data_IF_225599503550
#
_entry.id   IF_225599503550
#
_cell.length_a   1.000
_cell.length_b   1.000
_cell.length_c   1.000
_cell.angle_alpha   90.00
_cell.angle_beta   90.00
_cell.angle_gamma   90.00
#
_symmetry.space_group_name_H-M   'P 1'
#
loop_
_entity.id
_entity.type
_entity.pdbx_description
1 polymer ?
#
# COMPACT_ATOMS: atom_id res chain seq x y z
N UNK A 1 15.90 -7.89 17.80
CA UNK A 1 16.17 -8.92 16.42
C UNK A 1 14.98 -8.26 15.77
N UNK A 2 15.39 -8.63 14.28
CA UNK A 2 14.54 -8.31 13.38
C UNK A 2 13.42 -9.16 13.52
N UNK A 3 12.10 -8.44 13.34
CA UNK A 3 10.68 -9.34 13.46
C UNK A 3 10.05 -8.74 12.57
N UNK A 4 8.86 -9.66 12.25
CA UNK A 4 7.50 -8.84 11.17
C UNK A 4 8.33 -9.61 9.66
N UNK A 5 7.64 -9.42 8.82
CA UNK A 5 7.60 -10.08 7.07
C UNK A 5 8.91 -8.79 6.37
N UNK A 6 8.97 -7.96 6.98
CA UNK A 6 9.70 -6.75 6.08
C UNK A 6 10.94 -6.98 6.38
N UNK A 7 11.42 -6.84 7.82
CA UNK A 7 13.19 -6.86 8.05
C UNK A 7 13.55 -7.52 8.20
N UNK A 8 13.47 -9.11 8.24
CA UNK A 8 13.72 -10.27 8.40
C UNK A 8 14.96 -10.80 7.59
N UNK A 9 15.43 -11.67 7.80
CA UNK A 9 16.24 -12.38 6.32
C UNK A 9 16.31 -13.97 6.99
N UNK A 10 17.00 -15.04 5.74
CA UNK A 10 17.27 -15.91 5.99
C UNK A 10 16.22 -17.25 6.34
N UNK A 11 16.48 -18.34 6.78
CA UNK A 11 15.26 -19.09 6.79
C UNK A 11 13.96 -18.26 7.63
N UNK A 12 14.13 -17.80 8.38
CA UNK A 12 13.08 -17.20 9.33
C UNK A 12 12.07 -15.95 8.40
N UNK A 13 12.16 -15.03 7.32
CA UNK A 13 11.73 -14.68 6.75
C UNK A 13 11.16 -15.45 5.57
N UNK A 14 11.64 -16.80 5.15
CA UNK A 14 10.92 -17.17 3.91
C UNK A 14 10.00 -17.87 4.57
N UNK A 15 10.13 -18.29 5.96
CA UNK A 15 8.80 -19.31 6.67
C UNK A 15 7.86 -18.05 7.02
N UNK A 16 7.97 -16.86 7.16
CA UNK A 16 6.98 -16.14 7.42
C UNK A 16 6.33 -15.16 6.44
N UNK A 17 6.94 -15.09 5.24
CA UNK A 17 7.13 -15.23 3.84
C UNK A 17 5.47 -16.08 3.08
N UNK A 18 6.10 -16.91 3.26
CA UNK A 18 5.34 -18.42 2.58
C UNK A 18 3.74 -17.74 4.01
N UNK A 19 4.18 -18.50 4.88
CA UNK A 19 2.79 -17.97 5.60
C UNK A 19 2.16 -17.25 5.18
N UNK A 20 2.54 -16.38 5.30
CA UNK A 20 1.79 -15.15 4.89
C UNK A 20 1.04 -14.91 3.87
N UNK A 21 1.60 -15.33 2.41
CA UNK A 21 1.22 -14.96 1.61
C UNK A 21 0.07 -16.28 1.45
N UNK A 22 0.60 -17.15 2.00
CA UNK A 22 -0.89 -18.21 2.07
C UNK A 22 -2.29 -18.08 3.06
N UNK A 23 -1.67 -17.51 4.12
CA UNK A 23 -2.44 -17.22 4.45
C UNK A 23 -3.75 -16.12 4.00
N UNK A 24 -2.65 -15.12 3.85
CA UNK A 24 -3.80 -13.98 3.32
C UNK A 24 -4.26 -14.29 1.74
N UNK A 25 -3.58 -15.05 0.82
CA UNK A 25 -4.46 -16.17 -0.02
C UNK A 25 -5.69 -17.07 0.53
N UNK A 26 -5.61 -17.67 1.56
CA UNK A 26 -6.92 -18.29 2.32
C UNK A 26 -7.88 -17.33 2.28
N UNK A 27 -7.73 -16.25 2.72
CA UNK A 27 -8.77 -14.88 3.56
C UNK A 27 -9.24 -14.18 2.17
N UNK A 28 -8.96 -14.60 0.83
CA UNK A 28 -9.33 -14.21 -0.23
C UNK A 28 -8.28 -13.29 -1.34
N UNK A 29 -7.55 -13.05 -0.59
CA UNK A 29 -6.08 -11.65 -0.52
C UNK A 29 -5.96 -12.01 -2.28
N UNK A 30 -5.79 -11.09 -3.48
CA UNK A 30 -6.20 -11.64 -4.84
C UNK A 30 -7.16 -12.30 -5.50
N UNK A 31 -8.26 -12.40 -4.79
CA UNK A 31 -9.04 -13.24 -5.75
C UNK A 31 -10.60 -12.68 -5.77
N UNK A 32 -11.12 -13.57 -6.32
CA UNK A 32 -12.66 -12.77 -6.49
C UNK A 32 -13.29 -12.32 -5.23
N UNK A 33 -13.08 -13.46 -4.17
CA UNK A 33 -14.03 -13.04 -2.85
C UNK A 33 -13.25 -11.71 -1.96
N UNK A 34 -12.60 -11.20 -2.06
CA UNK A 34 -12.19 -9.95 -1.88
C UNK A 34 -12.63 -9.05 -2.38
N UNK A 35 -13.00 -9.02 -3.73
CA UNK A 35 -13.56 -8.01 -4.41
C UNK A 35 -14.87 -7.49 -3.58
N UNK A 36 -15.70 -8.14 -2.84
CA UNK A 36 -17.01 -8.19 -2.25
C UNK A 36 -15.95 -6.58 -0.77
N UNK A 37 -15.27 -7.11 -0.13
CA UNK A 37 -15.17 -6.55 0.76
C UNK A 37 -14.09 -5.13 0.36
N UNK A 38 -13.86 -4.81 -0.75
CA UNK A 38 -13.54 -3.72 -1.58
C UNK A 38 -14.23 -3.01 -1.94
N UNK A 39 -15.20 -3.58 -2.23
CA UNK A 39 -16.57 -2.70 -3.03
C UNK A 39 -17.29 -2.17 -1.63
N UNK A 40 -17.52 -3.29 -1.07
CA UNK A 40 -18.13 -2.53 0.48
C UNK A 40 -17.54 -1.22 0.74
N UNK A 41 -16.27 -1.28 0.81
CA UNK A 41 -15.24 -0.40 1.40
C UNK A 41 -15.58 1.15 0.10
N UNK A 42 -15.58 0.72 -0.82
CA UNK A 42 -16.09 1.82 -2.04
C UNK A 42 -17.52 2.46 -1.64
N UNK A 43 -17.97 1.22 -1.27
CA UNK A 43 -19.88 2.20 -1.19
C UNK A 43 -19.51 3.35 0.13
N UNK A 44 -19.22 2.78 1.03
CA UNK A 44 -18.90 3.84 2.30
C UNK A 44 -17.74 5.25 1.72
N UNK A 45 -17.04 4.98 0.94
CA UNK A 45 -16.21 5.76 0.63
C UNK A 45 -17.04 6.64 -0.46
N UNK A 46 -17.89 6.08 -1.67
CA UNK A 46 -18.54 7.45 -2.18
C UNK A 46 -19.95 7.71 -1.67
N UNK A 47 -20.31 7.18 0.00
CA UNK A 47 -21.51 7.84 0.50
C UNK A 47 -20.47 9.58 1.28
N UNK A 48 -19.54 8.89 1.55
CA UNK A 48 -18.52 10.47 1.87
C UNK A 48 -18.45 11.60 1.33
N UNK A 49 -18.02 10.87 -0.57
CA UNK A 49 -17.98 11.93 -1.19
C UNK A 49 -19.69 12.66 -1.77
N UNK A 50 -20.93 11.54 -1.67
CA UNK A 50 -22.22 12.18 -1.77
C UNK A 50 -22.54 12.93 -0.86
N UNK A 51 -22.48 12.93 0.84
CA UNK A 51 -22.23 14.00 1.76
C UNK A 51 -22.08 15.48 1.32
N UNK A 52 -20.24 15.34 0.40
CA UNK A 52 -19.81 16.97 0.35
C UNK A 52 -20.83 17.78 -0.66
N UNK A 53 -21.69 16.90 -1.47
CA UNK A 53 -22.81 17.35 -2.37
C UNK A 53 -22.08 18.78 -3.42
N UNK A 54 -20.79 18.55 -3.59
CA UNK A 54 -20.16 18.88 -5.10
C UNK A 54 -18.91 20.04 -4.16
N UNK A 55 -18.77 20.42 -3.19
CA UNK A 55 -18.08 21.32 -2.31
C UNK A 55 -16.58 20.87 -2.36
N UNK A 56 -15.94 21.85 -2.40
CA UNK A 56 -14.16 21.53 -1.94
C UNK A 56 -13.78 20.49 -0.62
N UNK A 57 -13.30 19.44 -0.96
CA UNK A 57 -12.94 18.57 0.22
C UNK A 57 -11.71 17.62 -0.14
N UNK A 58 -10.86 17.92 0.86
CA UNK A 58 -9.53 17.13 1.17
C UNK A 58 -9.75 15.80 1.43
N UNK A 59 -9.81 14.76 0.54
CA UNK A 59 -10.15 13.37 0.81
C UNK A 59 -9.07 12.28 1.28
N UNK A 60 -8.09 13.09 1.27
CA UNK A 60 -6.47 12.29 2.36
C UNK A 60 -6.72 11.35 3.60
N UNK A 61 -7.65 11.75 4.37
CA UNK A 61 -8.00 11.67 5.35
C UNK A 61 -9.46 10.09 5.59
N UNK A 62 -10.33 10.17 4.75
CA UNK A 62 -11.25 9.41 4.03
C UNK A 62 -10.88 7.80 3.00
N UNK A 63 -9.52 8.20 2.34
CA UNK A 63 -8.92 7.40 1.51
C UNK A 63 -7.98 6.37 2.36
N UNK A 64 -7.59 7.30 3.10
CA UNK A 64 -6.67 6.35 4.46
C UNK A 64 -7.45 5.36 5.36
N UNK A 65 -9.04 5.77 5.40
CA UNK A 65 -9.70 4.96 6.88
C UNK A 65 -10.12 3.58 5.57
N UNK A 66 -10.46 4.27 4.46
CA UNK A 66 -11.33 2.77 3.57
C UNK A 66 -10.20 1.94 3.24
N UNK A 67 -9.05 2.21 2.64
CA UNK A 67 -7.67 1.60 2.30
C UNK A 67 -7.66 0.45 3.62
N UNK A 68 -7.09 1.55 4.77
CA UNK A 68 -7.23 0.80 5.98
C UNK A 68 -8.10 -0.14 6.59
N UNK A 69 -9.78 -0.23 6.11
CA UNK A 69 -10.05 -1.04 6.57
C UNK A 69 -10.35 -2.00 5.69
N UNK A 70 -9.63 -2.09 4.39
CA UNK A 70 -10.08 -3.11 3.51
C UNK A 70 -8.79 -3.93 4.33
N UNK A 71 -7.84 -3.50 4.60
CA UNK A 71 -6.51 -4.37 5.07
C UNK A 71 -6.97 -4.63 6.75
N UNK A 72 -7.76 -4.19 7.19
CA UNK A 72 -8.59 -4.61 8.82
C UNK A 72 -9.23 -5.59 8.75
N UNK A 73 -10.24 -5.72 7.43
CA UNK A 73 -10.94 -6.77 7.31
C UNK A 73 -9.79 -8.18 6.92
N UNK A 74 -9.32 -8.35 6.80
CA UNK A 74 -8.39 -9.29 6.02
C UNK A 74 -7.57 -9.41 7.62
N UNK A 75 -7.03 -8.82 8.24
CA UNK A 75 -5.77 -9.20 9.58
C UNK A 75 -6.76 -8.91 10.27
N UNK A 76 -7.95 -8.09 10.63
CA UNK A 76 -8.10 -8.13 11.83
C UNK A 76 -9.72 -8.95 12.05
N UNK A 77 -9.98 -9.01 10.95
CA UNK A 77 -11.77 -9.84 11.05
C UNK A 77 -12.55 -8.50 10.92
N UNK A 78 -12.10 -7.23 11.11
CA UNK A 78 -13.50 -6.40 11.26
C UNK A 78 -12.89 -5.25 10.64
N UNK A 79 -14.05 -4.25 10.42
CA UNK A 79 -14.23 -2.84 9.87
C UNK A 79 -14.25 -1.60 10.95
N UNK A 80 -13.19 -0.80 10.90
CA UNK A 80 -13.73 0.59 11.72
C UNK A 80 -14.86 1.56 11.50
N UNK A 81 -15.27 2.32 12.12
CA UNK A 81 -16.39 3.52 11.93
C UNK A 81 -14.96 4.40 11.41
N UNK A 82 -15.86 5.29 10.53
CA UNK A 82 -14.68 6.38 9.70
C UNK A 82 -14.88 7.32 11.21
N UNK A 83 -15.52 7.85 12.03
CA UNK A 83 -15.95 8.00 13.43
C UNK A 83 -15.02 7.59 14.62
N UNK A 84 -14.64 6.79 14.50
CA UNK A 84 -14.11 6.17 15.52
C UNK A 84 -12.35 6.53 15.63
N UNK A 85 -12.36 7.23 16.84
CA UNK A 85 -11.28 8.03 17.04
C UNK A 85 -10.07 7.17 17.59
N UNK A 86 -10.08 5.85 18.47
CA UNK A 86 -8.60 5.07 18.26
C UNK A 86 -8.50 4.81 16.82
N UNK A 87 -9.36 4.53 15.36
CA UNK A 87 -8.69 4.34 14.47
C UNK A 87 -7.88 5.61 13.64
N UNK A 88 -8.76 6.21 13.68
CA UNK A 88 -8.41 7.94 13.26
C UNK A 88 -6.91 8.04 13.52
N UNK A 89 -6.60 7.90 14.79
CA UNK A 89 -5.30 7.99 15.61
C UNK A 89 -4.97 6.99 15.28
N UNK A 90 -4.93 5.52 15.05
CA UNK A 90 -4.01 5.28 14.71
C UNK A 90 -3.25 4.95 12.88
N UNK A 91 -4.14 5.50 11.92
CA UNK A 91 -4.43 6.34 10.75
C UNK A 91 -3.14 7.56 10.73
N UNK A 92 -3.41 8.56 11.82
CA UNK A 92 -2.74 9.32 11.91
C UNK A 92 -1.67 9.32 12.54
N UNK A 93 -1.21 8.36 13.33
CA UNK A 93 0.03 7.75 14.14
C UNK A 93 0.83 7.50 12.88
N UNK A 94 0.35 6.22 12.28
CA UNK A 94 1.20 5.68 10.91
C UNK A 94 1.65 6.77 9.84
N UNK A 95 0.80 7.89 9.42
CA UNK A 95 1.20 8.91 8.40
C UNK A 95 2.22 9.75 8.52
N UNK A 96 1.86 9.76 10.02
CA UNK A 96 3.14 11.14 10.78
C UNK A 96 4.72 10.06 10.86
N UNK A 97 4.66 9.00 11.16
CA UNK A 97 5.87 8.07 11.37
C UNK A 97 6.34 8.04 9.83
N UNK A 98 5.30 7.20 8.91
CA UNK A 98 6.03 7.19 7.33
C UNK A 98 6.47 8.73 6.88
N UNK A 99 5.73 9.86 6.99
CA UNK A 99 6.22 10.53 6.84
C UNK A 99 7.56 11.14 6.72
N UNK A 100 8.04 10.71 8.08
CA UNK A 100 9.38 10.94 8.40
C UNK A 100 10.31 10.18 7.51
N UNK A 101 11.30 11.12 7.08
CA UNK A 101 12.38 10.88 5.72
C UNK A 101 12.96 10.83 6.64
N UNK A 102 13.34 11.12 8.28
CA UNK A 102 14.82 10.54 9.38
C UNK A 102 14.08 8.79 9.59
N UNK A 103 13.01 8.69 9.71
CA UNK A 103 12.98 7.28 10.54
C UNK A 103 14.10 6.23 9.83
N UNK A 104 15.06 5.83 8.92
CA UNK A 104 15.86 5.05 8.60
C UNK A 104 17.04 5.68 9.23
N UNK A 105 17.16 7.14 9.80
CA UNK A 105 18.22 7.40 10.51
C UNK A 105 18.43 6.98 11.79
N UNK A 106 17.47 6.76 12.30
CA UNK A 106 17.29 6.68 13.65
C UNK A 106 17.86 5.12 13.63
N UNK A 107 17.31 3.83 12.34
CA UNK A 107 18.27 2.46 12.69
C UNK A 107 19.30 2.98 12.24
N UNK A 108 20.03 3.47 11.61
CA UNK A 108 21.30 3.64 10.63
C UNK A 108 22.52 3.41 11.75
N UNK A 109 22.02 4.76 12.79
CA UNK A 109 22.91 5.43 14.20
C UNK A 109 22.05 5.52 15.04
N UNK A 110 21.94 4.53 15.45
CA UNK A 110 21.08 4.29 17.29
C UNK A 110 21.50 4.93 18.08
N UNK A 111 22.58 5.37 18.30
CA UNK A 111 23.21 6.05 19.11
C UNK A 111 22.65 7.93 19.32
N UNK A 112 22.01 8.34 17.91
CA UNK A 112 21.77 9.87 17.73
C UNK A 112 20.33 9.98 18.88
N UNK A 113 19.93 9.00 19.07
CA UNK A 113 18.12 9.52 20.32
C UNK A 113 19.22 10.04 21.68
N UNK A 114 19.93 9.44 21.75
CA UNK A 114 20.55 9.88 23.03
C UNK A 114 21.31 11.07 23.14
N UNK A 115 20.94 11.83 21.94
CA UNK A 115 21.83 13.44 21.85
C UNK A 115 20.10 14.24 21.76
N UNK A 116 19.75 14.78 22.73
CA UNK A 116 18.79 15.23 22.97
C UNK A 116 18.58 16.16 21.90
N UNK A 117 19.05 17.17 21.64
CA UNK A 117 19.07 18.14 20.29
C UNK A 117 18.61 17.91 19.31
N UNK A 118 19.81 16.14 18.82
CA UNK A 118 19.22 15.97 17.74
C UNK A 118 18.10 14.88 17.30
N UNK A 119 17.94 14.42 18.46
CA UNK A 119 16.58 13.79 18.89
C UNK A 119 15.16 14.75 18.59
N UNK A 120 15.37 15.46 18.71
CA UNK A 120 14.15 17.13 18.77
C UNK A 120 14.48 17.48 16.98
N UNK A 121 15.20 17.42 16.31
CA UNK A 121 15.20 17.74 15.10
C UNK A 121 14.79 17.06 14.09
N UNK A 122 15.49 15.77 14.33
CA UNK A 122 14.90 14.78 13.23
C UNK A 122 13.49 13.92 14.14
N UNK A 123 13.47 14.16 14.80
CA UNK A 123 12.14 13.63 15.60
C UNK A 123 12.26 12.18 16.11
N UNK A 124 13.63 11.92 16.18
CA UNK A 124 13.32 10.47 16.27
C UNK A 124 12.97 10.01 17.79
N UNK A 125 12.88 11.34 18.97
CA UNK A 125 12.06 10.06 19.90
C UNK A 125 10.56 10.34 19.89
N UNK A 126 9.90 11.23 18.94
CA UNK A 126 8.52 11.06 18.35
C UNK A 126 8.24 9.75 17.64
N UNK A 127 9.22 9.50 16.81
CA UNK A 127 8.83 8.42 15.87
C UNK A 127 9.13 6.73 16.88
N UNK A 128 9.58 6.61 17.71
CA UNK A 128 9.93 5.92 18.81
C UNK A 128 8.35 5.53 19.39
N UNK A 129 8.10 6.86 19.95
CA UNK A 129 6.89 6.95 20.66
C UNK A 129 5.76 6.56 19.56
N UNK A 130 5.69 7.04 18.95
CA UNK A 130 4.49 6.40 17.63
C UNK A 130 5.07 5.01 17.22
N UNK A 131 5.96 4.45 17.26
CA UNK A 131 6.14 2.99 17.10
C UNK A 131 5.82 2.13 18.45
N UNK A 132 5.47 2.67 19.54
CA UNK A 132 5.13 1.99 20.64
C UNK A 132 3.70 2.14 20.93
N UNK A 133 2.94 3.34 20.42
CA UNK A 133 1.49 3.31 20.31
C UNK A 133 0.85 2.27 19.09
N UNK A 134 1.48 2.20 18.27
CA UNK A 134 0.97 1.56 17.17
C UNK A 134 1.24 0.26 17.29
N UNK A 135 2.34 -0.38 17.92
CA UNK A 135 3.18 -1.50 18.95
C UNK A 135 1.51 -2.38 19.52
N UNK A 136 1.51 -1.30 20.76
CA UNK A 136 0.40 -1.19 21.66
C UNK A 136 -0.87 -1.68 21.49
N UNK A 137 -1.42 -0.94 20.29
CA UNK A 137 -2.66 -1.27 19.58
C UNK A 137 -2.55 -2.45 19.30
N UNK A 138 -1.71 -3.38 18.27
CA UNK A 138 -1.83 -4.37 17.45
C UNK A 138 -2.03 -5.27 18.84
N UNK A 139 -0.92 -4.93 20.16
CA UNK A 139 -1.14 -5.94 20.91
C UNK A 139 -2.82 -6.65 21.44
N UNK A 140 -3.26 -4.95 21.67
CA UNK A 140 -4.82 -5.22 22.25
C UNK A 140 -5.65 -6.14 21.65
N UNK A 141 -5.49 -5.50 20.00
CA UNK A 141 -5.93 -6.80 18.89
C UNK A 141 -5.91 -7.72 18.80
N UNK A 142 -4.65 -8.28 19.05
CA UNK A 142 -4.20 -9.54 19.03
C UNK A 142 -4.58 -10.26 20.65
N UNK A 143 -4.57 -9.76 21.77
CA UNK A 143 -5.15 -10.14 23.11
C UNK A 143 -6.70 -10.65 22.84
N UNK A 144 -7.38 -9.52 22.13
CA UNK A 144 -8.99 -10.06 21.76
C UNK A 144 -9.08 -11.27 20.69
N UNK A 145 -8.11 -11.10 19.93
CA UNK A 145 -8.78 -12.40 18.92
C UNK A 145 -8.05 -13.88 20.12
N UNK A 146 -7.10 -13.84 20.93
CA UNK A 146 -6.48 -15.07 21.62
C UNK A 146 -7.90 -15.18 22.67
N UNK A 147 -8.57 -14.18 23.55
CA UNK A 147 -9.66 -14.68 23.97
C UNK A 147 -10.91 -15.19 23.36
N UNK A 148 -11.09 -15.11 22.03
CA UNK A 148 -11.87 -15.36 21.51
C UNK A 148 -11.47 -16.50 20.29
N UNK A 149 -10.40 -17.03 20.49
CA UNK A 149 -10.13 -17.99 19.45
C UNK A 149 -10.37 -19.20 19.43
N UNK A 150 -11.11 -19.49 18.14
CA UNK A 150 -11.39 -21.05 17.84
C UNK A 150 -11.12 -21.41 16.82
N UNK A 151 -10.14 -22.63 17.34
CA UNK A 151 -9.68 -23.70 15.98
C UNK A 151 -10.59 -24.51 14.75
N UNK A 152 -11.73 -24.48 15.41
CA UNK A 152 -12.70 -24.96 14.31
C UNK A 152 -13.40 -23.40 13.26
N UNK A 153 -13.26 -22.49 13.58
CA UNK A 153 -13.81 -21.09 12.95
C UNK A 153 -12.28 -20.01 12.79
N UNK A 154 -12.31 -20.17 11.84
CA UNK A 154 -10.52 -19.08 11.50
C UNK A 154 -11.53 -17.87 10.78
N UNK A 155 -11.11 -17.00 11.68
CA UNK A 155 -11.67 -15.66 11.35
C UNK A 155 -11.51 -14.08 10.34
N UNK A 156 -9.94 -14.29 10.53
CA UNK A 156 -8.98 -13.61 9.96
C UNK A 156 -7.10 -14.17 10.08
N UNK A 157 -6.26 -13.63 9.34
CA UNK A 157 -5.11 -13.45 9.51
C UNK A 157 -4.09 -13.76 10.87
N UNK A 158 -5.08 -12.88 12.02
CA UNK A 158 -4.54 -13.10 13.61
C UNK A 158 -4.71 -14.92 13.62
N UNK A 159 -6.02 -15.03 13.93
CA UNK A 159 -6.54 -16.06 14.17
C UNK A 159 -5.75 -17.48 13.09
N UNK A 160 -5.68 -17.45 12.43
CA UNK A 160 -4.32 -18.09 11.20
C UNK A 160 -2.89 -18.43 11.59
N UNK A 161 -2.43 -17.44 11.87
CA UNK A 161 -1.29 -17.38 12.44
C UNK A 161 -1.21 -17.93 13.98
N UNK A 162 -2.51 -17.42 15.13
CA UNK A 162 -2.30 -18.06 16.23
C UNK A 162 -3.00 -19.86 15.80
N UNK A 163 -3.28 -20.44 15.04
CA UNK A 163 -3.31 -21.63 14.84
C UNK A 163 -2.04 -22.31 14.23
N UNK A 164 -1.19 -21.54 13.36
CA UNK A 164 0.18 -22.03 13.07
C UNK A 164 0.92 -22.05 14.11
N UNK A 165 1.21 -20.96 14.85
CA UNK A 165 1.40 -21.38 16.13
C UNK A 165 1.73 -22.06 17.38
N UNK A 166 0.14 -22.05 17.67
CA UNK A 166 -0.23 -23.18 18.12
C UNK A 166 0.13 -24.98 17.69
N UNK A 167 0.49 -25.16 16.29
CA UNK A 167 0.66 -26.25 15.96
C UNK A 167 2.35 -26.44 15.77
N UNK A 168 3.29 -25.35 15.43
CA UNK A 168 4.49 -25.32 15.85
C UNK A 168 4.93 -25.74 16.86
N UNK A 169 4.32 -25.10 17.87
CA UNK A 169 4.40 -25.67 19.61
C UNK A 169 4.28 -26.45 19.81
N UNK A 170 3.34 -27.71 19.64
CA UNK A 170 3.27 -28.85 19.57
C UNK A 170 4.33 -29.94 18.58
N UNK A 171 4.82 -29.60 17.93
CA UNK A 171 5.64 -30.20 17.18
C UNK A 171 6.84 -29.99 17.43
N UNK A 172 7.57 -28.97 17.94
CA UNK A 172 8.65 -28.56 18.48
C UNK A 172 8.80 -29.43 19.80
N UNK A 173 7.59 -29.44 21.19
CA UNK A 173 7.73 -30.58 21.85
C UNK A 173 7.65 -31.80 21.81
N UNK A 174 7.23 -32.66 20.63
CA UNK A 174 7.35 -33.67 20.22
C UNK A 174 8.56 -34.17 19.03
N UNK A 175 9.60 -33.34 19.23
CA UNK A 175 10.68 -33.32 18.06
C UNK A 175 11.78 -32.73 17.91
N UNK A 176 13.22 -33.58 18.35
CA UNK A 176 14.46 -32.71 18.35
C UNK A 176 14.92 -32.21 17.70
N UNK A 177 14.23 -31.69 16.21
CA UNK A 177 14.69 -30.87 15.18
C UNK A 177 13.85 -29.68 15.76
N UNK A 178 14.41 -28.63 16.14
CA UNK A 178 13.07 -27.48 16.30
C UNK A 178 13.02 -26.10 15.16
N UNK A 179 12.16 -26.55 14.45
CA UNK A 179 11.56 -25.40 13.48
C UNK A 179 11.61 -24.37 14.13
N UNK A 180 11.73 -22.98 12.98
CA UNK A 180 11.75 -21.92 13.48
C UNK A 180 10.31 -21.31 13.61
N UNK A 181 9.97 -21.23 14.99
CA UNK A 181 8.61 -21.24 15.72
C UNK A 181 8.28 -19.46 15.21
N UNK A 182 7.17 -19.05 14.79
CA UNK A 182 6.49 -18.23 15.03
C UNK A 182 6.24 -17.70 16.52
N UNK A 183 7.14 -16.37 17.08
CA UNK A 183 6.46 -15.96 18.31
C UNK A 183 5.51 -14.90 18.31
N UNK A 184 4.84 -14.54 19.13
CA UNK A 184 4.16 -13.19 19.24
C UNK A 184 4.64 -12.31 19.33
N UNK A 185 5.81 -11.74 20.20
CA UNK A 185 6.94 -10.44 18.98
C UNK A 185 6.57 -10.48 17.57
N UNK A 186 6.88 -11.44 16.81
CA UNK A 186 6.30 -11.81 15.09
C UNK A 186 5.44 -11.65 14.71
N UNK A 187 4.06 -12.04 15.72
CA UNK A 187 3.07 -11.90 14.73
C UNK A 187 2.78 -10.47 15.27
N UNK A 188 3.31 -9.44 16.64
CA UNK A 188 2.73 -7.83 16.50
C UNK A 188 3.45 -7.35 15.19
N UNK A 189 5.12 -7.75 14.55
CA UNK A 189 5.48 -7.18 13.78
C UNK A 189 4.31 -7.42 12.40
N UNK A 190 4.57 -8.62 12.50
CA UNK A 190 3.87 -9.02 10.74
C UNK A 190 2.89 -8.12 10.44
N UNK A 191 1.77 -8.36 11.43
CA UNK A 191 0.63 -7.32 11.85
C UNK A 191 0.43 -6.30 11.72
N UNK A 192 1.93 -5.56 11.88
CA UNK A 192 2.16 -3.93 12.11
C UNK A 192 2.34 -3.59 10.55
N UNK A 193 3.25 -4.82 10.07
CA UNK A 193 3.75 -4.83 8.71
C UNK A 193 3.27 -4.62 7.53
N UNK A 194 1.78 -5.23 7.82
CA UNK A 194 0.71 -5.60 6.73
C UNK A 194 -0.17 -4.33 6.85
N UNK A 195 -0.42 -4.26 8.14
CA UNK A 195 -1.32 -2.75 8.46
C UNK A 195 -0.35 -1.52 7.56
N UNK A 196 0.69 -1.27 8.12
CA UNK A 196 1.69 -0.41 8.14
C UNK A 196 1.55 -0.45 5.98
N UNK A 197 1.97 -0.81 5.47
CA UNK A 197 2.49 -1.04 4.04
C UNK A 197 1.11 -1.29 3.25
N UNK A 198 -0.03 -1.98 3.27
CA UNK A 198 -1.55 -1.93 2.82
C UNK A 198 -1.95 -0.57 3.25
N UNK A 199 -1.82 0.15 4.13
CA UNK A 199 -2.54 1.36 4.12
C UNK A 199 -2.14 2.33 3.31
N UNK A 200 -0.85 2.96 4.03
CA UNK A 200 -0.19 3.96 3.29
C UNK A 200 0.32 4.22 1.98
N UNK A 201 0.41 3.27 1.45
CA UNK A 201 1.26 3.02 -0.21
C UNK A 201 -0.33 3.35 -0.90
N UNK A 202 -1.10 1.70 -0.36
CA UNK A 202 -2.64 2.29 -1.64
C UNK A 202 -3.30 3.30 -1.63
N UNK A 203 -2.93 4.29 -0.36
CA UNK A 203 -3.93 5.52 0.03
C UNK A 203 -3.43 6.46 -0.68
N UNK A 204 -1.70 6.46 -0.96
CA UNK A 204 -0.89 7.74 -1.50
C UNK A 204 -1.30 7.62 -3.02
N UNK A 205 -1.35 6.04 -3.61
CA UNK A 205 -1.29 5.62 -5.06
C UNK A 205 -2.96 6.02 -5.60
N UNK A 206 -4.16 6.07 -4.39
CA UNK A 206 -5.48 6.92 -5.46
C UNK A 206 -5.00 8.27 -5.12
N UNK A 207 -4.55 8.58 -4.00
CA UNK A 207 -4.21 10.40 -4.13
C UNK A 207 -3.45 10.81 -5.41
N UNK A 208 -2.69 10.01 -5.52
CA UNK A 208 -1.68 10.65 -6.90
C UNK A 208 -2.49 10.34 -8.10
N UNK A 209 -3.87 9.18 -8.22
CA UNK A 209 -4.69 8.94 -9.47
C UNK A 209 -5.55 10.43 -9.60
N UNK A 210 -5.87 10.67 -8.35
CA UNK A 210 -7.37 12.05 -8.16
C UNK A 210 -6.04 13.15 -8.41
N UNK A 211 -4.91 13.09 -8.20
CA UNK A 211 -4.55 14.59 -8.48
C UNK A 211 -4.13 14.45 -10.37
N UNK A 212 -3.66 13.26 -10.91
CA UNK A 212 -3.06 13.28 -11.99
C UNK A 212 -4.41 13.61 -12.66
N UNK A 213 -5.63 13.03 -12.25
CA UNK A 213 -6.91 13.37 -13.17
C UNK A 213 -7.32 14.31 -13.51
N UNK A 214 -7.37 15.18 -12.22
CA UNK A 214 -8.05 16.42 -12.03
C UNK A 214 -6.85 17.74 -12.90
N UNK A 215 -5.90 17.23 -13.01
CA UNK A 215 -4.65 18.30 -13.75
C UNK A 215 -4.52 17.83 -15.22
N UNK A 216 -5.44 16.41 -15.51
CA UNK A 216 -5.63 16.18 -17.08
C UNK A 216 -7.09 15.76 -17.45
N UNK A 217 -7.51 16.68 -17.34
CA UNK A 217 -9.22 16.32 -17.68
C UNK A 217 -9.52 15.74 -18.78
N UNK A 218 -8.79 15.26 -19.97
CA UNK A 218 -8.56 15.17 -21.13
C UNK A 218 -8.68 13.35 -21.01
N UNK A 219 -7.61 12.96 -20.13
CA UNK A 219 -7.30 11.74 -19.72
C UNK A 219 -8.33 10.87 -18.88
N UNK A 220 -8.98 11.93 -18.04
CA UNK A 220 -10.27 11.53 -17.45
C UNK A 220 -11.81 11.36 -18.30
N UNK A 221 -11.91 12.78 -18.94
CA UNK A 221 -12.92 12.51 -20.02
C UNK A 221 -13.22 11.05 -20.58
N UNK A 222 -11.81 10.80 -21.14
CA UNK A 222 -11.20 9.44 -21.92
C UNK A 222 -11.47 8.26 -21.19
N UNK A 223 -11.20 8.65 -19.98
CA UNK A 223 -11.31 7.36 -18.84
C UNK A 223 -12.91 7.00 -18.63
N UNK A 224 -13.50 8.09 -18.54
CA UNK A 224 -15.17 7.95 -18.22
C UNK A 224 -15.75 7.28 -19.76
N UNK A 225 -15.46 8.10 -20.79
CA UNK A 225 -15.87 7.35 -22.29
C UNK A 225 -15.36 5.77 -22.23
N UNK A 226 -14.38 5.06 -21.59
CA UNK A 226 -14.01 4.02 -21.91
C UNK A 226 -15.15 3.02 -21.16
N UNK A 227 -15.54 3.29 -19.67
CA UNK A 227 -15.95 2.98 -18.36
C UNK A 227 -17.79 2.92 -19.22
N UNK A 228 -18.24 4.11 -19.64
CA UNK A 228 -19.81 4.35 -20.22
C UNK A 228 -19.55 3.15 -20.98
N UNK A 229 -18.71 2.87 -22.22
CA UNK A 229 -18.83 1.95 -23.41
C UNK A 229 -18.93 0.64 -22.65
N UNK A 230 -18.40 0.26 -21.69
CA UNK A 230 -18.00 -1.37 -21.51
C UNK A 230 -18.45 -2.03 -20.53
N UNK A 231 -18.85 -0.26 -19.52
CA UNK A 231 -19.21 -1.00 -18.52
C UNK A 231 -21.03 -0.77 -18.54
N UNK A 232 -21.37 0.69 -18.66
CA UNK A 232 -22.37 1.43 -18.71
C UNK A 232 -22.17 2.25 -17.77
N UNK A 233 -23.26 3.41 -17.77
CA UNK A 233 -23.14 4.96 -16.55
C UNK A 233 -23.72 4.48 -15.93
N UNK A 234 -24.23 3.58 -15.11
CA UNK A 234 -25.38 3.25 -13.97
C UNK A 234 -24.95 1.91 -12.83
N UNK A 235 -24.05 1.36 -14.14
CA UNK A 235 -23.53 0.06 -12.82
C UNK A 235 -21.86 0.12 -11.97
N UNK A 236 -21.46 0.11 -11.27
CA UNK A 236 -20.53 0.00 -10.63
C UNK A 236 -19.85 -0.75 -11.22
N UNK A 237 -18.03 -0.29 -11.58
CA UNK A 237 -17.54 -1.55 -12.22
C UNK A 237 -16.49 -3.29 -11.71
N UNK A 238 -16.98 -3.80 -11.75
CA UNK A 238 -16.29 -5.36 -11.39
C UNK A 238 -14.58 -5.64 -11.85
N UNK A 239 -14.34 -5.95 -10.75
CA UNK A 239 -13.00 -7.32 -11.22
C UNK A 239 -12.93 -7.91 -12.83
N UNK A 240 -13.93 -8.07 -13.42
CA UNK A 240 -14.36 -9.35 -14.54
C UNK A 240 -14.02 -7.75 -15.62
N UNK A 241 -14.33 -6.78 -15.04
CA UNK A 241 -14.43 -5.74 -16.71
C UNK A 241 -13.30 -5.49 -16.87
N UNK A 242 -12.53 -5.46 -16.04
CA UNK A 242 -10.84 -5.36 -15.69
C UNK A 242 -9.89 -5.32 -17.46
N UNK A 243 -10.18 -6.73 -17.55
CA UNK A 243 -9.08 -6.89 -18.75
C UNK A 243 -10.12 -6.18 -20.19
N UNK A 244 -11.32 -5.76 -20.32
CA UNK A 244 -11.84 -5.11 -21.60
C UNK A 244 -11.68 -3.19 -20.96
N UNK A 245 -10.88 -3.05 -20.23
CA UNK A 245 -10.68 -1.86 -19.60
C UNK A 245 -9.38 -1.34 -20.09
N UNK A 246 -8.43 -1.65 -21.32
CA UNK A 246 -7.23 -1.12 -21.35
C UNK A 246 -6.65 0.31 -21.26
N UNK A 247 -7.50 1.44 -21.69
CA UNK A 247 -6.83 2.87 -21.14
C UNK A 247 -6.97 2.60 -19.36
N UNK A 248 -7.58 2.55 -18.81
CA UNK A 248 -8.33 2.15 -17.02
C UNK A 248 -6.63 1.62 -16.86
N UNK A 249 -6.51 0.48 -17.40
CA UNK A 249 -5.22 -0.12 -16.78
C UNK A 249 -4.17 0.71 -17.17
N UNK A 250 -4.09 1.28 -18.27
CA UNK A 250 -3.09 2.19 -18.81
C UNK A 250 -2.42 3.49 -17.52
N UNK A 251 -3.95 3.55 -16.90
CA UNK A 251 -3.95 5.33 -16.00
C UNK A 251 -3.54 4.83 -15.15
N UNK A 252 -4.19 3.90 -14.27
CA UNK A 252 -3.57 2.79 -13.16
C UNK A 252 -1.95 2.84 -13.12
N UNK A 253 -1.86 1.96 -14.67
CA UNK A 253 0.23 1.81 -14.24
C UNK A 253 0.71 3.09 -14.40
N UNK A 254 0.52 4.55 -15.45
CA UNK A 254 1.07 5.66 -15.03
C UNK A 254 1.40 6.38 -13.82
N UNK A 255 -0.08 6.12 -13.43
CA UNK A 255 -0.26 6.51 -11.60
C UNK A 255 0.72 6.36 -10.73
N UNK A 256 0.95 4.77 -11.01
CA UNK A 256 2.15 3.99 -10.23
C UNK A 256 3.15 4.22 -10.52
N UNK A 257 3.87 4.89 -12.16
CA UNK A 257 4.97 5.32 -12.73
C UNK A 257 5.44 6.67 -12.01
N UNK A 258 4.79 7.80 -12.15
CA UNK A 258 4.69 8.86 -11.59
C UNK A 258 4.71 9.39 -10.31
N UNK A 259 3.57 8.57 -9.61
CA UNK A 259 3.35 8.45 -8.22
C UNK A 259 4.88 7.81 -7.64
N UNK A 260 5.34 6.77 -7.94
CA UNK A 260 6.47 6.48 -7.69
C UNK A 260 6.39 6.37 -6.15
N UNK A 261 5.70 5.51 -5.32
CA UNK A 261 5.53 5.76 -4.03
C UNK A 261 6.66 5.12 -2.98
N UNK A 262 7.58 4.40 -3.69
CA UNK A 262 8.82 4.29 -2.89
C UNK A 262 10.01 4.71 -3.99
N UNK A 263 10.70 5.79 -3.88
CA UNK A 263 11.08 6.16 -5.15
C UNK A 263 12.76 5.89 -5.13
N UNK A 264 13.02 5.23 -3.55
CA UNK A 264 14.35 4.35 -3.40
C UNK A 264 13.94 2.61 -2.94
N UNK A 265 12.55 2.44 -3.01
CA UNK A 265 12.64 0.89 -2.87
C UNK A 265 12.92 0.52 -0.78
N UNK A 266 12.94 -0.33 -0.82
CA UNK A 266 12.99 -0.86 0.88
C UNK A 266 14.92 -1.16 0.64
N UNK A 267 15.49 -0.63 2.05
CA UNK A 267 16.89 -1.53 1.51
C UNK A 267 17.46 -2.40 1.55
N UNK A 268 18.91 -3.02 0.35
CA UNK A 268 18.40 -4.52 0.59
C UNK A 268 20.02 -5.14 1.38
N UNK A 269 19.83 -6.24 1.72
CA UNK A 269 21.69 -6.50 2.00
C UNK A 269 21.84 -7.54 1.67
N UNK A 270 23.24 -7.66 1.02
CA UNK A 270 24.15 -8.71 0.27
C UNK A 270 24.48 -9.11 1.02
N UNK A 271 23.93 -10.67 0.72
CA UNK A 271 24.25 -11.98 1.40
C UNK A 271 25.02 -12.57 1.07
N UNK A 272 26.42 -12.53 0.36
CA UNK A 272 27.39 -13.24 0.04
C UNK A 272 28.06 -11.87 -0.97
N UNK A 273 29.54 -12.17 -1.64
CA UNK A 273 30.24 -11.27 -2.38
C UNK A 273 29.84 -11.85 -3.73
N UNK A 274 29.53 -10.58 -4.52
CA UNK A 274 28.82 -10.68 -6.10
C UNK A 274 29.89 -9.53 -6.48
N UNK A 275 29.68 -9.98 -7.85
CA UNK A 275 30.18 -8.95 -8.71
C UNK A 275 29.53 -8.39 -10.10
N UNK A 276 28.89 -6.75 -9.96
CA UNK A 276 27.95 -6.45 -10.63
C UNK A 276 28.64 -5.25 -11.46
N UNK A 277 28.28 -5.21 -13.20
CA UNK A 277 29.28 -4.27 -13.79
C UNK A 277 31.09 -4.09 -13.77
N UNK A 278 31.67 -5.42 -13.30
CA UNK A 278 33.48 -5.46 -12.96
C UNK A 278 33.33 -4.69 -11.46
N UNK A 279 31.88 -4.31 -11.01
CA UNK A 279 32.88 -4.17 -9.22
C UNK A 279 32.34 -5.35 -8.20
N UNK A 280 33.55 -5.60 -7.37
CA UNK A 280 32.85 -6.22 -6.17
C UNK A 280 32.15 -5.58 -5.62
N UNK A 281 30.93 -6.26 -5.20
CA UNK A 281 29.96 -5.65 -3.81
C UNK A 281 30.06 -6.91 -2.72
N UNK A 282 30.81 -6.61 -1.21
CA UNK A 282 30.82 -7.14 -0.34
C UNK A 282 30.04 -7.57 0.31
N UNK A 283 29.64 -8.91 0.64
CA UNK A 283 28.83 -9.37 1.72
C UNK A 283 28.59 -8.30 2.59
N UNK A 284 27.56 -8.23 3.09
CA UNK A 284 27.11 -7.21 4.52
C UNK A 284 26.64 -5.48 3.92
N UNK A 285 27.17 -5.20 2.29
CA UNK A 285 26.85 -4.00 1.99
C UNK A 285 25.29 -3.69 2.16
N UNK A 286 24.75 -2.48 1.87
CA UNK A 286 23.34 -2.00 1.62
C UNK A 286 23.48 -1.93 0.54
N UNK A 287 22.09 -1.77 -0.30
CA UNK A 287 21.97 -1.80 -1.57
C UNK A 287 20.92 -1.15 -1.62
N UNK A 288 20.74 0.36 -2.16
CA UNK A 288 19.65 0.71 -2.24
C UNK A 288 18.56 1.39 -3.65
N UNK A 289 17.75 0.26 -4.27
CA UNK A 289 17.39 0.62 -5.39
C UNK A 289 16.59 1.56 -5.77
N UNK A 290 17.27 2.69 -6.49
CA UNK A 290 17.31 4.28 -7.24
C UNK A 290 16.03 3.55 -8.43
N UNK A 291 14.69 2.98 -8.36
CA UNK A 291 13.44 3.27 -8.94
C UNK A 291 13.17 4.57 -9.77
N UNK A 292 13.32 5.66 -8.71
CA UNK A 292 12.99 6.81 -9.56
C UNK A 292 13.84 7.48 -10.64
N UNK A 293 14.96 6.64 -10.68
CA UNK A 293 16.08 6.81 -11.56
C UNK A 293 15.71 6.21 -13.12
N UNK A 294 14.98 5.21 -12.89
CA UNK A 294 14.42 4.14 -14.06
C UNK A 294 13.17 4.75 -14.81
N UNK A 295 12.67 5.05 -13.77
CA UNK A 295 10.96 5.43 -14.52
C UNK A 295 11.03 6.74 -14.64
N UNK A 296 12.16 7.25 -14.41
CA UNK A 296 12.20 8.53 -15.66
C UNK A 296 13.34 8.52 -16.58
N UNK A 297 14.02 7.66 -16.72
CA UNK A 297 15.11 7.02 -17.89
C UNK A 297 13.92 8.07 -19.11
N UNK A 298 14.47 8.76 -19.80
CA UNK A 298 13.98 9.37 -20.91
C UNK A 298 14.01 8.48 -22.30
N UNK A 299 15.20 7.31 -22.65
CA UNK A 299 15.12 6.56 -23.15
C UNK A 299 14.46 5.53 -23.27
N UNK A 300 13.79 5.28 -22.04
CA UNK A 300 12.70 4.56 -21.92
C UNK A 300 11.46 4.93 -21.94
N UNK A 301 10.97 5.73 -20.89
CA UNK A 301 9.78 6.42 -20.96
C UNK A 301 10.13 8.17 -21.51
N UNK A 302 9.74 8.23 -22.66
CA UNK A 302 9.70 9.31 -23.22
C UNK A 302 8.71 10.21 -23.12
N UNK A 303 9.03 11.48 -22.21
CA UNK A 303 8.08 12.68 -21.66
C UNK A 303 8.08 12.33 -20.77
N UNK A 304 8.83 11.72 -19.85
CA UNK A 304 9.04 10.98 -18.57
C UNK A 304 8.07 11.83 -17.57
N UNK A 305 8.51 12.80 -17.72
CA UNK A 305 7.60 14.04 -16.36
C UNK A 305 6.05 14.07 -16.70
N UNK A 306 5.95 13.83 -17.78
CA UNK A 306 4.06 13.84 -18.33
C UNK A 306 4.10 13.09 -18.21
N UNK A 307 1.97 13.38 -17.58
CA UNK A 307 0.89 12.03 -17.24
C UNK A 307 0.53 11.59 -18.70
N UNK A 308 0.88 10.63 -19.06
CA UNK A 308 0.07 9.94 -20.30
C UNK A 308 0.13 8.39 -20.62
N UNK A 309 -0.98 8.33 -20.25
CA UNK A 309 -1.29 6.57 -20.19
C UNK A 309 -1.21 5.84 -21.30
N UNK A 310 -1.62 6.80 -22.62
CA UNK A 310 -1.15 6.20 -24.23
C UNK A 310 0.19 5.23 -24.29
N UNK A 311 0.64 5.66 -23.54
CA UNK A 311 2.06 5.12 -23.33
C UNK A 311 2.21 3.63 -23.66
N UNK A 312 0.93 3.31 -22.40
CA UNK A 312 0.98 1.65 -22.14
C UNK A 312 0.06 0.86 -23.64
N UNK A 313 -0.54 1.51 -24.32
CA UNK A 313 -1.45 1.41 -25.46
C UNK A 313 -0.82 1.28 -26.98
N UNK A 314 -0.99 0.22 -27.56
CA UNK A 314 -0.52 -0.15 -29.09
C UNK A 314 -1.38 0.48 -30.11
N UNK A 315 -1.21 0.69 -31.34
CA UNK A 315 -2.06 1.48 -32.07
C UNK A 315 -3.22 0.80 -32.66
N UNK A 316 -3.74 -0.40 -31.63
CA UNK A 316 -5.22 -0.75 -31.70
C UNK A 316 -6.03 0.00 -30.62
N UNK A 317 -5.20 0.77 -29.71
CA UNK A 317 -5.87 1.02 -28.46
C UNK A 317 -5.84 -0.32 -27.52
N UNK A 318 -5.23 -1.29 -27.84
CA UNK A 318 -5.16 -2.40 -26.86
C UNK A 318 -3.84 -2.57 -26.02
N UNK A 319 -3.41 -2.78 -24.47
CA UNK A 319 -2.67 -2.89 -23.76
C UNK A 319 -1.36 -3.55 -24.36
N UNK A 320 -0.66 -2.87 -24.23
CA UNK A 320 0.97 -3.44 -24.50
C UNK A 320 2.34 -3.62 -23.51
N UNK A 321 1.77 -4.79 -23.04
CA UNK A 321 2.39 -5.53 -21.99
C UNK A 321 3.57 -5.59 -22.44
N UNK A 322 4.13 -5.35 -23.04
CA UNK A 322 6.38 -5.18 -22.91
C UNK A 322 6.00 -4.13 -22.28
N UNK A 323 5.39 -3.18 -22.35
CA UNK A 323 5.78 -1.56 -21.82
C UNK A 323 4.90 -1.22 -20.05
N UNK A 324 4.42 -2.23 -20.20
CA UNK A 324 3.92 -2.27 -18.47
C UNK A 324 5.00 -2.78 -17.30
N UNK A 325 6.09 -2.73 -17.58
CA UNK A 325 7.22 -2.80 -16.65
C UNK A 325 7.81 -2.04 -15.25
N UNK A 326 6.56 -1.35 -15.34
CA UNK A 326 6.76 -0.17 -14.33
C UNK A 326 7.11 -0.79 -12.83
N UNK A 327 8.66 -0.86 -12.30
CA UNK A 327 9.03 -1.17 -11.25
C UNK A 327 8.18 -1.13 -9.63
N UNK A 328 7.43 -0.18 -9.69
CA UNK A 328 6.64 0.20 -8.49
C UNK A 328 6.39 -0.60 -7.01
N UNK A 329 6.34 -2.26 -7.67
CA UNK A 329 6.14 -2.52 -6.46
C UNK A 329 7.26 -4.10 -6.10
N UNK A 330 8.85 -3.08 -6.86
CA UNK A 330 10.10 -3.58 -6.75
C UNK A 330 10.13 -5.14 -7.77
N UNK A 331 10.89 -5.63 -7.74
CA UNK A 331 11.37 -7.29 -8.47
C UNK A 331 12.04 -8.25 -7.41
N UNK A 332 11.91 -9.28 -8.16
CA UNK A 332 12.72 -10.54 -7.64
C UNK A 332 12.11 -11.56 -6.20
N UNK A 333 13.15 -11.87 -4.95
CA UNK A 333 12.60 -12.76 -3.92
C UNK A 333 11.53 -11.54 -3.06
N UNK A 334 12.18 -10.29 -3.42
CA UNK A 334 11.25 -9.21 -1.97
C UNK A 334 10.42 -8.60 -3.10
N UNK A 335 9.52 -9.14 -4.12
CA UNK A 335 8.70 -8.60 -5.04
C UNK A 335 7.58 -8.22 -3.41
N UNK A 336 6.72 -7.25 -3.88
CA UNK A 336 5.37 -6.95 -3.09
C UNK A 336 4.29 -7.73 -2.72
N UNK A 337 4.50 -8.64 -1.56
CA UNK A 337 3.57 -9.05 -1.55
C UNK A 337 2.15 -8.74 -1.86
N UNK A 338 1.77 -7.44 -1.21
CA UNK A 338 0.56 -6.74 -1.84
C UNK A 338 0.14 -6.43 -3.07
N UNK A 339 0.89 -7.10 -3.93
CA UNK A 339 0.75 -6.32 -5.45
C UNK A 339 -0.89 -6.35 -6.23
N UNK A 340 -1.15 -7.73 -5.72
CA UNK A 340 -2.52 -7.89 -6.39
C UNK A 340 -3.46 -7.37 -6.04
N UNK A 341 -3.67 -7.18 -4.55
CA UNK A 341 -4.21 -6.48 -3.74
C UNK A 341 -4.43 -5.26 -4.36
N UNK A 342 -3.04 -4.42 -4.14
CA UNK A 342 -3.41 -2.77 -4.11
C UNK A 342 -3.69 -2.54 -5.63
N UNK A 343 -3.65 -3.23 -6.99
CA UNK A 343 -4.00 -2.99 -8.06
C UNK A 343 -5.38 -3.19 -8.02
N UNK A 344 -5.91 -4.13 -7.42
CA UNK A 344 -7.43 -4.01 -7.34
C UNK A 344 -8.43 -3.14 -6.44
N UNK A 345 -7.86 -2.61 -5.91
CA UNK A 345 -8.40 -1.64 -4.63
C UNK A 345 -8.16 0.03 -5.85
N UNK A 346 -6.92 0.14 -6.44
CA UNK A 346 -6.54 1.22 -6.89
C UNK A 346 -8.01 1.00 -8.32
N UNK A 347 -8.08 -0.18 -9.10
CA UNK A 347 -8.96 -0.54 -10.15
C UNK A 347 -10.50 -0.20 -9.84
N UNK A 348 -10.95 -0.77 -8.64
CA UNK A 348 -12.01 -0.47 -7.94
C UNK A 348 -12.29 0.87 -7.43
N UNK A 349 -11.47 1.69 -6.61
CA UNK A 349 -11.62 3.00 -5.97
C UNK A 349 -11.98 4.00 -7.67
N UNK A 350 -10.80 3.60 -8.69
CA UNK A 350 -10.62 4.76 -9.32
C UNK A 350 -12.10 5.06 -10.06
N UNK A 351 -12.11 3.56 -10.76
CA UNK A 351 -13.39 3.38 -11.37
C UNK A 351 -14.46 3.75 -11.20
N UNK A 352 -14.84 3.40 -9.90
CA UNK A 352 -16.00 3.92 -8.68
C UNK A 352 -15.71 5.32 -9.13
N UNK A 353 -14.88 6.04 -8.57
CA UNK A 353 -14.93 7.55 -8.36
C UNK A 353 -15.53 8.12 -9.83
N UNK A 354 -14.31 7.69 -10.64
CA UNK A 354 -14.79 8.49 -12.27
C UNK A 354 -15.98 8.47 -13.20
N UNK A 355 -16.64 6.77 -12.68
CA UNK A 355 -17.96 6.06 -13.46
C UNK A 355 -18.77 7.36 -12.82
N UNK A 356 -19.25 7.91 -11.35
CA UNK A 356 -19.99 8.62 -11.12
C UNK A 356 -19.68 10.20 -11.02
N UNK A 357 -18.50 10.67 -11.23
CA UNK A 357 -18.20 11.83 -10.88
C UNK A 357 -17.16 12.44 -11.70
N UNK A 358 -17.29 13.32 -12.38
CA UNK A 358 -16.30 14.49 -12.99
C UNK A 358 -15.20 15.73 -11.23
N UNK A 359 -14.19 14.62 -11.36
CA UNK A 359 -12.73 15.67 -10.63
C UNK A 359 -12.54 16.67 -11.15
N UNK A 360 -12.94 18.34 -10.10
CA UNK A 360 -12.77 19.43 -10.63
C UNK A 360 -12.00 20.04 -9.93
N UNK A 361 -11.26 21.06 -9.96
CA UNK A 361 -10.17 22.09 -9.04
C UNK A 361 -11.22 22.44 -8.16
N UNK A 362 -10.81 22.66 -7.21
CA UNK A 362 -11.39 23.89 -5.99
C UNK A 362 -11.78 25.08 -6.75
N UNK A 363 -10.58 25.81 -7.16
CA UNK A 363 -10.22 26.82 -8.15
C UNK A 363 -10.46 27.05 -9.34
N UNK A 364 -10.15 27.86 -10.23
CA UNK A 364 -9.46 28.11 -10.86
C UNK A 364 -8.76 27.42 -11.80
N UNK A 365 -7.66 26.92 -11.24
CA UNK A 365 -6.52 26.47 -11.15
C UNK A 365 -6.25 24.81 -11.24
N UNK A 366 -5.59 23.69 -11.55
CA UNK A 366 -5.50 22.88 -10.62
C UNK A 366 -4.12 22.45 -9.24
N UNK A 367 -4.85 21.77 -8.39
CA UNK A 367 -3.80 21.91 -7.57
C UNK A 367 -2.26 21.49 -8.03
N UNK A 368 -1.43 22.19 -7.43
CA UNK A 368 -0.70 21.57 -7.77
C UNK A 368 0.32 19.72 -7.57
N UNK A 369 1.02 19.50 -8.65
CA UNK A 369 1.47 18.06 -8.66
C UNK A 369 3.09 18.46 -7.72
N UNK A 370 3.22 18.51 -6.68
CA UNK A 370 3.70 18.28 -5.89
C UNK A 370 3.89 17.17 -4.69
N UNK A 371 5.13 16.17 -4.18
CA UNK A 371 4.51 15.78 -3.60
C UNK A 371 5.70 16.13 -2.20
N UNK A 372 5.38 15.48 -0.88
CA UNK A 372 6.54 15.28 0.08
C UNK A 372 7.12 13.76 0.15
N UNK A 373 8.21 13.83 0.62
CA UNK A 373 9.38 12.39 0.73
C UNK A 373 9.18 12.29 2.19
N UNK A 374 9.00 11.11 2.31
CA UNK A 374 8.90 10.18 3.48
C UNK A 374 9.69 8.97 3.18
N UNK A 375 9.48 7.96 3.87
CA UNK A 375 9.66 7.15 3.15
C UNK A 375 8.90 6.54 2.20
N UNK A 376 7.61 6.83 1.92
CA UNK A 376 6.76 7.04 1.02
C UNK A 376 6.77 8.20 0.42
N UNK A 377 6.08 8.43 -0.68
CA UNK A 377 6.22 9.87 -1.72
C UNK A 377 4.60 9.55 -2.03
N UNK A 378 3.82 10.84 -1.15
CA UNK A 378 2.25 11.11 -1.22
C UNK A 378 2.23 12.73 -1.71
N UNK A 379 1.69 12.84 -2.32
CA UNK A 379 1.18 13.95 -2.83
C UNK A 379 0.72 15.33 -1.55
N UNK A 380 1.24 16.49 -1.80
CA UNK A 380 0.81 17.34 -0.85
C UNK A 380 -0.46 17.97 -0.46
N UNK A 381 -1.00 18.13 0.74
CA UNK A 381 -2.36 17.86 0.99
C UNK A 381 -3.20 18.79 -0.10
N UNK A 382 -4.18 18.72 -0.71
CA UNK A 382 -4.90 19.52 -1.52
C UNK A 382 -6.51 18.89 -1.67
N UNK A 383 -7.49 19.47 -2.03
CA UNK A 383 -8.89 20.04 -1.97
C UNK A 383 -9.18 19.50 -3.67
N UNK A 384 -10.28 18.99 -3.92
CA UNK A 384 -11.01 18.96 -5.28
C UNK A 384 -12.52 18.92 -4.79
N UNK A 385 -13.05 19.15 -6.11
CA UNK A 385 -14.75 19.18 -5.98
C UNK A 385 -15.11 17.34 -7.03
N UNK A 386 -16.04 17.25 -6.20
CA UNK A 386 -16.92 15.94 -6.95
C UNK A 386 -18.01 15.75 -7.35
N UNK A 387 -18.32 16.42 -8.46
CA UNK A 387 -19.60 17.11 -9.52
C UNK A 387 -20.11 15.68 -10.22
N UNK A 388 -21.27 15.27 -9.96
CA UNK A 388 -22.43 14.19 -11.42
C UNK A 388 -21.71 14.60 -12.54
N UNK A 389 -21.82 13.45 -13.52
CA UNK A 389 -21.02 13.86 -14.65
C UNK A 389 -22.45 14.64 -15.77
#
# INVERSE_FOLDING_TARGET
>A
MYIGIAAPSGALWKAQRTFTINALRHFGFGKRNMESKILEEVEFFMEVLESKKGRPVNIETSVREAVSNIICSIVFGKRFNYDDKIFQKLIKDLEELLSNPYLPMVNWIPYLHYVSYISDVLGTQKCIDLVKDLKAQMANIIEEHKRTFDEDDLRDFIDAYLLEWKNHTRENENNSQKYVSPSEDNLEGVVLDLFGAGTDTTASSILWAIIYLVNNPDVQEKLRNELTEVVGPNRQPLLNDRNNLPYCESVITETLRLGNIIPFSLPHTVTEDFVLNNYRIPKGSIVIPNINATLHEENIFPDSNNFDPSRYLDDNGKLNKSRENVMSFSLGRRVCPGESLARMELFLFLTAIVTRYKILPEGQLPPNIEGKLGITYSPTPYSVRFVDW
#
